data_IF_901871542012
#
_entry.id   IF_901871542012
#
_cell.length_a   1.000
_cell.length_b   1.000
_cell.length_c   1.000
_cell.angle_alpha   90.00
_cell.angle_beta   90.00
_cell.angle_gamma   90.00
#
_symmetry.space_group_name_H-M   'P 1'
#
loop_
_entity.id
_entity.type
_entity.pdbx_description
1 polymer ?
#
# COMPACT_ATOMS: atom_id res chain seq x y z
N UNK A 1 1.46 3.97 2.98
CA UNK A 1 1.23 5.16 2.28
C UNK A 1 -0.15 5.05 1.90
N UNK A 2 -1.03 4.68 1.80
CA UNK A 2 -2.48 4.45 1.55
C UNK A 2 -2.94 4.58 2.70
N UNK A 3 -3.23 4.79 3.68
CA UNK A 3 -4.11 5.26 4.39
C UNK A 3 -3.63 7.10 4.51
N UNK A 4 -2.51 7.50 4.91
CA UNK A 4 -1.94 8.85 4.86
C UNK A 4 -2.55 9.19 3.47
N UNK A 5 -2.69 9.31 2.56
CA UNK A 5 -3.08 10.01 1.13
C UNK A 5 -4.69 9.81 1.44
N UNK A 6 -5.83 8.79 1.96
CA UNK A 6 -6.98 8.45 2.10
C UNK A 6 -7.44 9.89 2.92
N UNK A 7 -6.43 9.62 4.28
CA UNK A 7 -6.65 10.87 5.20
C UNK A 7 -6.37 11.78 4.84
N UNK A 8 -5.34 12.54 4.22
CA UNK A 8 -5.00 13.90 3.35
C UNK A 8 -5.97 14.45 2.65
N UNK A 9 -6.91 13.63 1.49
CA UNK A 9 -7.43 13.23 0.60
C UNK A 9 -9.17 14.16 1.54
N UNK A 10 -9.41 13.46 2.32
CA UNK A 10 -10.64 14.00 3.59
C UNK A 10 -10.37 15.41 4.15
N UNK A 11 -9.23 15.18 3.85
CA UNK A 11 -8.88 16.64 4.92
C UNK A 11 -8.95 17.66 3.78
N UNK A 12 -8.40 17.61 3.21
CA UNK A 12 -8.47 18.62 1.77
C UNK A 12 -8.13 17.81 0.65
N UNK A 13 -9.85 17.69 0.01
CA UNK A 13 -9.47 16.94 -1.32
C UNK A 13 -8.89 17.98 -2.73
N UNK A 14 -9.22 19.66 -1.97
CA UNK A 14 -8.89 20.31 -3.23
C UNK A 14 -7.31 20.70 -3.46
N UNK A 15 -7.02 19.74 -3.06
CA UNK A 15 -5.59 19.65 -2.62
C UNK A 15 -4.54 18.68 -4.16
N UNK A 16 -5.28 18.09 -4.11
CA UNK A 16 -5.39 16.88 -5.25
C UNK A 16 -6.27 16.63 -6.28
N UNK A 17 -5.37 16.15 -7.50
CA UNK A 17 -6.31 15.66 -8.46
C UNK A 17 -6.61 14.59 -8.78
N UNK A 18 -6.02 13.75 -8.01
CA UNK A 18 -6.26 12.16 -8.41
C UNK A 18 -5.18 11.28 -6.78
N UNK A 19 -6.47 10.28 -6.76
CA UNK A 19 -5.13 9.37 -5.61
C UNK A 19 -4.69 7.96 -6.15
N UNK A 20 -3.52 7.52 -6.29
CA UNK A 20 -2.61 6.34 -6.77
C UNK A 20 -2.64 5.75 -5.72
N UNK A 21 -2.95 4.46 -5.45
CA UNK A 21 -3.12 3.59 -4.48
C UNK A 21 -1.63 2.45 -5.19
N UNK A 22 -0.65 2.51 -5.03
CA UNK A 22 0.17 1.19 -5.26
C UNK A 22 0.25 0.43 -4.29
N UNK A 23 -0.32 -0.96 -4.38
CA UNK A 23 -0.43 -2.05 -4.15
C UNK A 23 -0.28 -1.93 -2.67
N UNK A 24 -1.36 -0.61 -1.89
CA UNK A 24 -1.13 0.03 -0.81
C UNK A 24 -2.72 0.21 -0.18
N UNK A 25 -2.51 0.14 1.16
CA UNK A 25 -3.80 0.42 2.06
C UNK A 25 -4.99 1.12 1.23
N UNK A 26 -5.77 0.95 1.15
CA UNK A 26 -7.50 1.23 0.11
C UNK A 26 -8.39 0.80 1.23
N UNK A 27 -8.55 1.45 2.44
CA UNK A 27 -9.56 0.91 3.17
C UNK A 27 -10.78 1.75 3.07
N UNK A 28 -12.01 1.18 3.43
CA UNK A 28 -13.66 1.90 3.22
C UNK A 28 -13.83 2.98 4.72
N UNK A 29 -14.34 3.43 5.05
CA UNK A 29 -14.77 4.47 6.13
C UNK A 29 -15.33 3.53 6.96
N UNK A 30 -15.04 3.51 7.91
CA UNK A 30 -15.06 2.93 9.85
C UNK A 30 -13.96 1.76 9.31
N UNK A 31 -13.11 2.10 9.13
CA UNK A 31 -12.26 0.53 8.94
C UNK A 31 -10.70 0.76 9.25
N UNK A 32 -9.91 0.11 10.43
CA UNK A 32 -8.55 0.48 10.14
C UNK A 32 -8.20 -0.78 10.07
N UNK A 33 -6.73 -0.56 9.35
CA UNK A 33 -5.83 -1.81 9.25
C UNK A 33 -5.81 -3.30 9.93
N UNK A 34 -5.94 -2.60 11.52
CA UNK A 34 -5.99 -4.21 12.31
C UNK A 34 -7.37 -4.71 11.98
N UNK A 35 -8.39 -3.73 11.79
CA UNK A 35 -9.58 -4.75 11.69
C UNK A 35 -9.31 -5.59 10.22
N UNK A 36 -9.18 -4.98 8.98
CA UNK A 36 -8.96 -5.45 7.90
C UNK A 36 -8.23 -6.65 7.93
N UNK A 37 -7.24 -6.90 8.47
CA UNK A 37 -6.32 -8.25 9.00
C UNK A 37 -7.37 -9.44 9.18
N UNK A 38 -8.49 -8.65 9.94
CA UNK A 38 -8.85 -10.03 10.12
C UNK A 38 -10.05 -10.52 8.64
N UNK A 39 -9.99 -10.30 8.05
CA UNK A 39 -10.46 -10.05 6.40
C UNK A 39 -9.42 -10.85 5.41
N UNK A 40 -8.36 -10.85 5.73
CA UNK A 40 -7.04 -11.08 5.22
C UNK A 40 -6.39 -12.49 5.09
N UNK A 41 -5.78 -13.47 4.12
CA UNK A 41 -5.25 -14.93 4.31
C UNK A 41 -4.37 -14.33 4.79
N UNK A 42 -3.51 -15.43 5.91
CA UNK A 42 -2.20 -15.25 6.17
C UNK A 42 -0.86 -14.79 5.37
N UNK A 43 -0.17 -14.51 6.69
CA UNK A 43 0.88 -13.71 5.60
C UNK A 43 2.38 -14.48 6.45
N UNK A 44 2.61 -15.95 6.85
CA UNK A 44 3.65 -15.94 7.58
C UNK A 44 4.89 -15.65 7.58
N UNK A 45 5.21 -15.25 5.90
CA UNK A 45 6.79 -14.95 5.92
C UNK A 45 6.57 -13.52 6.38
N UNK A 46 5.90 -12.87 5.89
CA UNK A 46 5.67 -11.42 6.16
C UNK A 46 5.68 -11.37 7.94
N UNK A 47 4.87 -12.09 8.21
CA UNK A 47 4.19 -11.85 9.78
C UNK A 47 6.02 -12.18 10.62
N UNK A 48 6.44 -13.10 10.55
CA UNK A 48 7.90 -13.57 10.41
C UNK A 48 9.05 -12.61 10.62
N UNK A 49 8.98 -11.37 9.71
CA UNK A 49 10.29 -10.63 10.11
C UNK A 49 9.32 -9.24 10.51
N UNK A 50 8.40 -9.04 11.08
CA UNK A 50 7.86 -8.47 12.30
C UNK A 50 8.17 -8.00 13.60
N UNK A 51 9.62 -7.11 13.94
CA UNK A 51 9.42 -7.07 15.46
C UNK A 51 8.72 -5.90 15.99
N UNK A 52 8.09 -5.77 17.18
CA UNK A 52 8.07 -4.72 17.85
C UNK A 52 9.16 -3.86 18.29
N UNK A 53 8.84 -2.68 18.54
CA UNK A 53 10.03 -1.33 18.82
C UNK A 53 9.12 -0.75 19.68
N UNK A 54 9.96 -0.15 20.91
CA UNK A 54 9.66 1.29 21.38
C UNK A 54 8.15 0.90 22.53
N UNK A 55 8.57 -0.49 23.24
CA UNK A 55 7.21 -0.59 24.24
C UNK A 55 5.86 -1.02 23.47
N UNK A 56 5.87 -1.15 21.68
CA UNK A 56 4.92 -1.51 21.24
C UNK A 56 4.58 -0.45 20.34
N UNK A 57 4.84 1.04 20.58
CA UNK A 57 4.46 2.37 19.88
C UNK A 57 4.61 1.62 18.37
N UNK A 58 5.78 0.45 17.98
CA UNK A 58 5.60 0.74 16.59
C UNK A 58 6.63 -1.01 16.25
N UNK A 59 6.40 -1.25 14.83
CA UNK A 59 7.46 -2.37 14.33
C UNK A 59 7.95 -1.95 13.57
N UNK A 60 9.35 -2.94 13.25
CA UNK A 60 10.18 -2.61 12.25
C UNK A 60 10.51 -4.21 11.47
N UNK A 61 10.61 -4.28 10.31
CA UNK A 61 11.10 -5.34 9.45
C UNK A 61 12.07 -5.90 9.75
N UNK A 62 13.06 -6.96 10.04
CA UNK A 62 14.37 -7.25 9.85
C UNK A 62 14.44 -7.16 8.46
N UNK A 63 15.72 -6.17 8.08
CA UNK A 63 16.36 -5.96 6.75
C UNK A 63 16.55 -7.19 5.79
N UNK A 64 17.21 -7.87 6.76
CA UNK A 64 18.27 -8.91 6.70
C UNK A 64 17.61 -10.17 5.86
N UNK A 65 16.13 -10.15 5.87
CA UNK A 65 15.24 -10.95 5.53
C UNK A 65 13.79 -10.55 4.85
N UNK A 66 14.13 -9.48 4.57
CA UNK A 66 13.05 -8.34 4.07
C UNK A 66 12.83 -8.77 2.32
N UNK A 67 13.94 -8.94 1.52
CA UNK A 67 14.09 -8.82 0.40
C UNK A 67 13.60 -10.13 -0.36
N UNK A 68 13.16 -11.20 0.31
CA UNK A 68 12.23 -12.56 -0.83
C UNK A 68 10.65 -11.88 -0.35
N UNK A 69 10.61 -11.46 0.75
CA UNK A 69 9.10 -10.74 0.50
C UNK A 69 8.58 -9.78 0.11
N UNK A 70 9.55 -8.75 0.17
CA UNK A 70 9.11 -6.97 -0.48
C UNK A 70 9.74 -7.02 -2.06
N UNK A 71 10.55 -7.62 -2.14
CA UNK A 71 11.49 -7.25 -3.40
C UNK A 71 12.02 -8.48 -4.43
N UNK A 72 11.26 -9.12 -4.69
CA UNK A 72 11.75 -10.78 -5.07
C UNK A 72 11.93 -11.12 -6.40
N UNK A 73 11.21 -10.02 -7.39
CA UNK A 73 11.23 -9.43 -8.61
C UNK A 73 12.28 -8.68 -8.72
N UNK A 74 12.90 -7.65 -7.98
CA UNK A 74 14.13 -6.61 -7.97
C UNK A 74 14.73 -7.07 -8.34
N UNK A 75 16.04 -6.48 -9.11
CA UNK A 75 17.26 -6.26 -8.99
C UNK A 75 18.07 -6.33 -7.99
N UNK A 76 18.94 -7.33 -7.34
CA UNK A 76 19.59 -7.66 -6.45
C UNK A 76 20.39 -5.98 -5.88
N UNK A 77 20.98 -5.60 -6.60
CA UNK A 77 21.67 -4.25 -6.92
C UNK A 77 20.72 -3.49 -6.12
N UNK A 78 19.48 -3.17 -6.70
CA UNK A 78 18.63 -1.83 -6.01
C UNK A 78 17.93 -2.17 -4.60
N UNK A 79 17.92 -3.84 -4.30
CA UNK A 79 17.43 -4.33 -3.53
C UNK A 79 18.14 -3.73 -2.13
N UNK A 80 19.53 -4.23 -2.71
CA UNK A 80 20.52 -4.21 -1.46
C UNK A 80 20.27 -2.57 -0.88
N UNK A 81 21.06 -1.63 -2.07
CA UNK A 81 20.47 -0.06 -1.77
C UNK A 81 19.51 -0.08 -0.66
N UNK A 82 18.25 -0.82 -1.18
CA UNK A 82 17.17 -0.14 -0.18
C UNK A 82 16.89 -0.64 0.98
N UNK A 83 17.47 -1.67 1.28
CA UNK A 83 16.93 -2.18 2.78
C UNK A 83 17.27 -1.75 3.91
N UNK A 84 18.97 -1.26 4.07
CA UNK A 84 19.53 0.06 5.01
C UNK A 84 18.18 1.29 5.16
N UNK A 85 17.17 1.20 4.54
CA UNK A 85 16.16 2.79 4.73
C UNK A 85 15.10 1.89 5.00
N UNK A 86 14.49 0.64 5.49
CA UNK A 86 13.74 0.55 6.20
C UNK A 86 13.94 0.93 7.85
N UNK A 87 12.85 1.75 7.99
CA UNK A 87 12.53 2.19 9.10
C UNK A 87 11.32 1.75 9.76
N UNK A 88 11.43 1.55 11.68
CA UNK A 88 10.26 1.52 12.03
C UNK A 88 8.97 2.33 11.71
N UNK A 89 7.67 1.39 11.72
CA UNK A 89 6.39 1.77 11.01
C UNK A 89 5.71 2.51 13.01
N UNK A 90 5.54 3.14 13.15
CA UNK A 90 4.33 3.45 13.91
C UNK A 90 3.29 2.61 13.97
N UNK A 91 2.11 2.59 15.13
CA UNK A 91 1.39 1.68 15.47
C UNK A 91 -0.11 2.54 15.27
N UNK A 92 0.24 3.86 15.45
CA UNK A 92 -1.05 4.86 15.47
C UNK A 92 -1.80 4.54 14.40
N UNK A 93 -1.37 4.73 13.46
CA UNK A 93 -1.78 5.34 12.01
C UNK A 93 -2.45 3.57 11.62
N UNK A 94 -2.24 2.41 11.98
CA UNK A 94 -2.61 1.27 11.97
C UNK A 94 -3.90 0.56 12.31
N UNK A 95 -3.97 1.40 13.47
CA UNK A 95 -5.05 1.08 14.57
C UNK A 95 -6.32 2.27 14.28
N UNK A 96 -6.17 3.25 13.66
CA UNK A 96 -6.70 4.19 13.39
C UNK A 96 -8.10 4.08 12.58
N UNK A 97 -9.35 4.43 12.56
CA UNK A 97 -10.27 4.38 11.71
C UNK A 97 -9.73 5.22 10.77
N UNK A 98 -10.17 4.65 9.50
CA UNK A 98 -10.30 5.71 8.77
C UNK A 98 -12.10 6.23 8.49
N UNK A 99 -12.16 7.55 8.68
CA UNK A 99 -13.18 8.84 8.09
C UNK A 99 -13.26 9.16 7.09
N UNK A 100 -13.94 8.79 6.02
CA UNK A 100 -13.89 9.21 4.55
C UNK A 100 -15.34 9.36 4.29
N UNK A 101 -15.56 10.30 3.39
CA UNK A 101 -16.93 10.85 2.61
C UNK A 101 -17.04 10.87 1.36
N UNK A 102 -18.34 10.39 0.61
CA UNK A 102 -18.29 10.44 -0.63
C UNK A 102 -18.11 12.00 -1.02
N UNK A 103 -18.09 12.82 -0.17
CA UNK A 103 -18.09 14.54 -0.85
C UNK A 103 -16.38 14.67 -0.77
N UNK A 104 -15.72 14.00 0.38
CA UNK A 104 -14.24 14.46 0.41
C UNK A 104 -13.38 13.73 -0.36
N UNK A 105 -13.14 12.57 0.03
CA UNK A 105 -11.89 11.40 -0.57
C UNK A 105 -12.98 10.70 -1.58
N UNK A 106 -14.15 10.16 -1.34
CA UNK A 106 -15.14 10.06 -2.15
C UNK A 106 -15.41 10.70 -3.31
N UNK A 107 -14.95 11.63 -3.77
CA UNK A 107 -15.52 12.88 -4.84
C UNK A 107 -14.04 12.79 -6.55
N UNK A 108 -12.66 12.32 -5.00
CA UNK A 108 -11.47 12.15 -6.14
C UNK A 108 -11.17 11.32 -7.19
N UNK A 109 -11.10 11.44 -8.51
CA UNK A 109 -10.59 10.03 -9.23
C UNK A 109 -9.54 8.66 -8.42
N UNK A 110 -9.53 7.87 -7.85
CA UNK A 110 -8.68 7.19 -7.37
C UNK A 110 -8.56 5.73 -8.75
N UNK A 111 -7.11 5.47 -9.22
CA UNK A 111 -6.09 4.37 -8.97
C UNK A 111 -6.20 3.65 -8.59
N UNK A 112 -6.14 2.30 -8.40
CA UNK A 112 -5.46 1.12 -7.77
C UNK A 112 -4.62 0.55 -8.39
N UNK A 113 -3.01 0.36 -8.58
CA UNK A 113 -2.03 -0.28 -8.65
C UNK A 113 -1.96 -1.57 -8.30
N UNK A 114 -2.50 -2.51 -8.77
CA UNK A 114 -2.41 -4.18 -8.49
C UNK A 114 -1.13 -4.56 -8.65
N UNK A 115 -0.18 -5.16 -7.79
CA UNK A 115 0.92 -6.65 -7.87
C UNK A 115 0.55 -7.18 -7.98
N UNK A 116 0.46 -8.35 -8.90
CA UNK A 116 0.52 -9.80 -8.87
C UNK A 116 1.15 -10.79 -8.16
N UNK A 117 2.41 -10.55 -7.67
CA UNK A 117 3.19 -11.52 -6.92
C UNK A 117 3.65 -10.77 -5.48
N UNK A 118 2.73 -9.79 -5.04
CA UNK A 118 3.24 -8.76 -3.29
C UNK A 118 2.77 -10.11 -2.22
N UNK A 119 4.23 -10.18 -1.80
CA UNK A 119 3.71 -11.07 -0.73
C UNK A 119 3.83 -10.62 0.69
N UNK A 120 3.59 -8.97 0.54
CA UNK A 120 3.25 -8.10 1.31
C UNK A 120 1.70 -8.12 1.77
N UNK A 121 1.33 -7.62 0.75
CA UNK A 121 -0.13 -7.51 0.38
C UNK A 121 -1.09 -8.02 -0.60
N UNK A 122 -0.91 -9.50 -0.28
CA UNK A 122 -1.22 -11.18 -1.58
C UNK A 122 -2.09 -10.49 -2.20
N UNK A 123 -2.40 -10.35 -3.35
CA UNK A 123 -3.51 -10.39 -4.20
C UNK A 123 -5.06 -10.04 -3.89
N UNK A 124 -5.13 -10.81 -2.92
CA UNK A 124 -6.23 -11.30 -2.81
C UNK A 124 -6.33 -10.30 -1.68
N UNK A 125 -5.70 -10.13 -1.20
CA UNK A 125 -5.83 -8.89 0.20
C UNK A 125 -6.39 -7.57 -0.75
N UNK A 126 -5.64 -6.86 -1.90
CA UNK A 126 -5.66 -6.01 -2.69
C UNK A 126 -6.76 -6.05 -3.46
N UNK A 127 -7.32 -6.73 -3.88
CA UNK A 127 -9.05 -7.34 -4.11
C UNK A 127 -9.58 -6.98 -3.40
N UNK A 128 -9.72 -7.58 -2.33
CA UNK A 128 -10.72 -7.14 -1.33
C UNK A 128 -10.77 -5.79 -0.81
N UNK A 129 -9.39 -5.29 -0.79
CA UNK A 129 -9.77 -3.89 -1.02
C UNK A 129 -10.68 -3.04 -1.66
N UNK A 130 -10.25 -3.37 -2.73
CA UNK A 130 -11.53 -3.07 -4.07
C UNK A 130 -12.23 -2.98 -4.00
N UNK A 131 -12.77 -4.45 -3.44
CA UNK A 131 -14.28 -4.54 -3.24
C UNK A 131 -15.22 -3.42 -2.15
N UNK A 132 -14.54 -3.85 -1.51
CA UNK A 132 -14.85 -2.69 0.27
C UNK A 132 -14.62 -1.11 -0.04
N UNK A 133 -13.47 -1.07 -0.78
CA UNK A 133 -13.97 0.63 -1.55
C UNK A 133 -13.85 0.89 -3.38
N UNK A 134 -15.22 0.71 -3.62
CA UNK A 134 -15.43 0.59 -4.83
C UNK A 134 -15.01 2.14 -6.19
N UNK A 135 -14.66 1.82 -7.18
CA UNK A 135 -14.65 2.70 -8.01
C UNK A 135 -13.16 3.48 -8.10
N UNK A 136 -12.24 2.86 -8.03
CA UNK A 136 -11.19 3.15 -8.40
C UNK A 136 -10.91 2.09 -9.73
N UNK A 137 -10.30 3.14 -10.84
CA UNK A 137 -9.71 2.44 -12.23
C UNK A 137 -8.66 1.28 -11.31
N UNK A 138 -8.40 -0.20 -12.09
CA UNK A 138 -7.55 -1.22 -11.89
C UNK A 138 -6.77 -0.59 -12.68
N UNK A 139 -5.27 -1.08 -12.85
CA UNK A 139 -3.79 -1.64 -13.39
C UNK A 139 -3.20 -2.63 -12.50
N UNK A 140 -3.09 -3.47 -13.34
CA UNK A 140 -2.53 -4.84 -12.80
C UNK A 140 -0.85 -4.59 -13.57
N UNK A 141 0.28 -4.85 -12.29
CA UNK A 141 1.51 -5.23 -12.82
C UNK A 141 1.86 -6.33 -12.33
N UNK A 142 2.73 -7.58 -13.25
CA UNK A 142 3.38 -8.84 -12.64
C UNK A 142 4.59 -7.83 -12.09
N UNK A 143 4.16 -7.77 -10.56
CA UNK A 143 5.74 -7.31 -9.61
C UNK A 143 5.67 -7.70 -8.72
N UNK A 144 6.54 -7.17 -7.87
CA UNK A 144 6.50 -7.61 -6.07
C UNK A 144 5.48 -6.27 -5.49
N UNK A 145 6.41 -6.49 -4.18
CA UNK A 145 5.32 -5.43 -3.24
C UNK A 145 6.67 -3.95 -3.88
N UNK A 146 7.52 -3.83 -4.34
CA UNK A 146 8.01 -3.14 -4.70
C UNK A 146 8.06 -2.37 -6.63
N UNK A 147 7.13 -2.76 -6.99
CA UNK A 147 7.17 -2.17 -8.49
C UNK A 147 8.15 -1.13 -9.02
N UNK A 148 8.49 0.01 -8.10
CA UNK A 148 9.21 0.65 -8.40
C UNK A 148 10.77 0.39 -8.80
N UNK A 149 11.55 -0.67 -8.49
CA UNK A 149 12.01 -1.49 -8.48
C UNK A 149 11.98 -2.61 -9.50
N UNK A 150 11.25 -3.58 -9.33
CA UNK A 150 11.07 -4.45 -10.18
C UNK A 150 10.76 -4.00 -11.55
N UNK A 151 9.82 -2.80 -11.60
CA UNK A 151 9.16 -2.96 -12.89
C UNK A 151 8.87 -0.99 -13.30
N UNK A 152 9.83 -0.34 -12.90
CA UNK A 152 9.81 1.26 -13.38
C UNK A 152 9.30 1.94 -14.44
N UNK A 153 9.50 0.72 -15.74
CA UNK A 153 8.86 1.44 -16.79
C UNK A 153 7.37 1.27 -16.57
N UNK A 154 6.31 -0.09 -16.24
CA UNK A 154 5.23 -0.25 -16.31
C UNK A 154 4.66 0.99 -15.39
N UNK A 155 5.30 0.88 -14.11
CA UNK A 155 4.58 1.65 -13.17
C UNK A 155 4.61 3.22 -13.43
N UNK A 156 5.55 3.89 -13.71
CA UNK A 156 5.89 5.17 -14.71
C UNK A 156 4.47 5.34 -15.74
N UNK A 157 4.23 4.25 -17.07
CA UNK A 157 3.41 4.46 -17.60
C UNK A 157 2.24 4.42 -16.85
N UNK A 158 2.09 3.79 -16.14
CA UNK A 158 0.31 3.44 -15.25
C UNK A 158 0.24 4.89 -14.51
N UNK A 159 1.53 5.64 -13.54
CA UNK A 159 1.14 6.86 -13.33
C UNK A 159 0.88 8.16 -14.01
N UNK A 160 1.75 7.90 -15.11
CA UNK A 160 1.23 8.87 -16.10
C UNK A 160 -0.06 9.14 -16.51
N UNK A 161 -0.51 7.78 -16.71
CA UNK A 161 -1.82 7.37 -17.21
C UNK A 161 -2.98 7.59 -16.37
N UNK A 162 -2.77 7.25 -14.98
CA UNK A 162 -3.60 8.03 -13.76
C UNK A 162 -3.37 9.46 -13.58
N UNK A 163 -2.79 10.52 -13.95
CA UNK A 163 -3.26 11.99 -14.59
C UNK A 163 -3.99 12.39 -14.55
N UNK A 164 -5.11 13.07 -14.24
CA UNK A 164 -6.64 13.16 -14.57
C UNK A 164 -5.86 14.34 -16.40
N UNK A 165 -6.30 14.60 -17.46
CA UNK A 165 -5.98 15.63 -18.48
C UNK A 165 -4.60 15.25 -19.19
N UNK A 166 -3.91 14.24 -18.82
CA UNK A 166 -2.71 14.25 -19.33
C UNK A 166 -2.65 12.84 -20.68
#
# INVERSE_FOLDING_TARGET
GGIVISTAAETDPTAMDALVYICAMMLPSGMSRAEFKAHEEPTPDFDALISKVGNGAGTVVDPARAAPVFAQLSPPELVAAALPRLLAEPHGPRSTKLRLTPERWGSLPRTYIETLHDRTIPIASQRLMQQFSPGAQVVTLDADHSPYLSTPDQLTAALIAAIPGV
#
